data_IF_526666453001
#
_entry.id   IF_526666453001
#
_cell.length_a   1.000
_cell.length_b   1.000
_cell.length_c   1.000
_cell.angle_alpha   90.00
_cell.angle_beta   90.00
_cell.angle_gamma   90.00
#
_symmetry.space_group_name_H-M   'P 1'
#
loop_
_entity.id
_entity.type
_entity.pdbx_description
1 polymer ?
#
# COMPACT_ATOMS: atom_id res chain seq x y z
N UNK A 1 16.77 -11.77 -1.33
CA UNK A 1 15.48 -12.32 -1.07
C UNK A 1 14.82 -10.55 -0.59
N UNK A 2 13.47 -10.51 -1.44
CA UNK A 2 13.11 -9.44 -0.88
C UNK A 2 12.30 -9.75 0.56
N UNK A 3 11.66 -8.42 1.06
CA UNK A 3 10.96 -8.86 2.06
C UNK A 3 9.58 -8.27 1.81
N UNK A 4 8.87 -9.20 2.63
CA UNK A 4 7.09 -9.18 2.70
C UNK A 4 7.31 -7.63 3.24
N UNK A 5 6.70 -6.39 2.88
CA UNK A 5 6.54 -5.31 3.30
C UNK A 5 4.82 -5.32 3.59
N UNK A 6 4.40 -4.59 4.32
CA UNK A 6 2.96 -4.19 4.44
C UNK A 6 1.75 -3.60 3.24
N UNK A 7 2.80 -3.31 2.45
CA UNK A 7 2.54 -2.13 1.26
C UNK A 7 2.22 -3.43 0.13
N UNK A 8 3.35 -4.76 -0.19
CA UNK A 8 3.46 -6.05 -0.42
C UNK A 8 1.91 -6.90 0.03
N UNK A 9 0.58 -6.35 -0.92
CA UNK A 9 -0.50 -6.98 -0.75
C UNK A 9 -1.01 -8.41 -0.98
N UNK A 10 -0.54 -9.00 -2.23
CA UNK A 10 0.07 -10.52 -2.70
C UNK A 10 1.13 -11.40 -2.35
N UNK A 11 1.88 -10.71 -1.43
CA UNK A 11 3.18 -11.85 -0.61
C UNK A 11 4.36 -11.90 -1.62
N UNK A 12 3.96 -11.18 -2.75
CA UNK A 12 5.19 -11.58 -3.63
C UNK A 12 6.54 -10.92 -4.04
N UNK A 13 7.15 -9.97 -2.93
CA UNK A 13 8.20 -9.61 -2.40
C UNK A 13 8.88 -8.29 -3.39
N UNK A 14 7.91 -8.11 -3.89
CA UNK A 14 7.63 -6.49 -4.34
C UNK A 14 6.30 -5.74 -4.63
N UNK A 15 6.55 -4.21 -4.58
CA UNK A 15 5.18 -3.81 -4.54
C UNK A 15 5.26 -3.17 -6.25
N UNK A 16 4.04 -3.52 -7.01
CA UNK A 16 4.08 -2.86 -8.34
C UNK A 16 2.28 -2.47 -8.38
N UNK A 17 1.82 -2.66 -9.77
CA UNK A 17 0.40 -2.70 -10.23
C UNK A 17 -0.78 -3.78 -9.61
N UNK A 18 -0.08 -4.93 -9.00
CA UNK A 18 -1.39 -6.03 -8.53
C UNK A 18 -1.74 -5.48 -7.22
N UNK A 19 -0.82 -4.83 -6.31
CA UNK A 19 -1.13 -4.43 -5.27
C UNK A 19 -1.59 -3.47 -5.38
N UNK A 20 -1.32 -2.18 -6.55
CA UNK A 20 -1.88 -1.09 -6.51
C UNK A 20 -3.42 -1.30 -7.02
N UNK A 21 -3.63 -2.32 -7.80
CA UNK A 21 -5.02 -3.11 -8.45
C UNK A 21 -5.92 -3.06 -6.68
N UNK A 22 -5.56 -3.63 -5.74
CA UNK A 22 -6.08 -3.86 -4.41
C UNK A 22 -6.24 -2.76 -3.71
N UNK A 23 -5.46 -1.78 -3.77
CA UNK A 23 -5.32 -0.63 -2.94
C UNK A 23 -6.57 0.53 -3.73
N UNK A 24 -6.39 0.06 -5.24
CA UNK A 24 -7.45 0.82 -6.04
C UNK A 24 -9.17 0.62 -5.60
N UNK A 25 -9.49 -0.85 -5.01
CA UNK A 25 -10.47 -1.26 -4.75
C UNK A 25 -10.98 -0.86 -3.43
N UNK A 26 -10.22 -0.18 -2.71
CA UNK A 26 -10.06 0.09 -1.10
C UNK A 26 -10.53 1.70 -1.35
N UNK A 27 -9.96 2.28 -2.28
CA UNK A 27 -9.93 4.12 -2.48
C UNK A 27 -11.26 4.28 -1.64
N UNK A 28 -11.42 5.00 -0.60
CA UNK A 28 -12.89 5.87 -0.14
C UNK A 28 -12.58 7.44 -0.01
N UNK A 29 -11.68 8.09 -0.06
CA UNK A 29 -11.04 9.05 0.14
C UNK A 29 -11.30 9.69 1.30
N UNK A 30 -10.57 11.30 1.04
CA UNK A 30 -10.60 11.63 2.64
C UNK A 30 -12.03 12.33 3.15
N UNK A 31 -11.39 11.73 4.70
CA UNK A 31 -12.81 11.61 5.95
C UNK A 31 -13.93 10.49 5.43
N UNK A 32 -14.05 9.43 4.65
CA UNK A 32 -14.43 8.85 4.19
C UNK A 32 -14.29 7.14 4.46
N UNK A 33 -14.43 6.86 5.59
CA UNK A 33 -14.11 5.49 6.83
C UNK A 33 -13.81 4.56 5.76
N UNK A 34 -12.60 3.35 5.65
CA UNK A 34 -12.77 2.99 5.10
C UNK A 34 -12.95 1.13 6.03
N UNK A 35 -14.42 0.99 6.38
CA UNK A 35 -14.45 0.12 6.76
C UNK A 35 -14.53 -1.28 6.57
N UNK A 36 -14.37 -1.67 5.79
CA UNK A 36 -13.89 -3.08 4.89
C UNK A 36 -13.05 -4.01 4.86
N UNK A 37 -13.35 -4.83 5.42
CA UNK A 37 -12.38 -6.37 5.96
C UNK A 37 -11.66 -6.52 5.10
N UNK A 38 -11.05 -6.47 3.85
CA UNK A 38 -10.01 -6.71 2.96
C UNK A 38 -9.85 -5.30 3.06
N UNK A 39 -9.89 -4.21 2.87
CA UNK A 39 -9.25 -3.30 3.13
C UNK A 39 -8.36 -2.60 4.43
N UNK A 40 -8.15 -3.13 5.25
CA UNK A 40 -7.78 -2.82 6.50
C UNK A 40 -5.75 -2.89 6.48
N UNK A 41 -5.67 -3.61 5.45
CA UNK A 41 -4.16 -3.37 4.84
C UNK A 41 -3.58 -2.25 4.05
N UNK A 42 -4.47 -1.75 3.65
CA UNK A 42 -4.87 -0.13 2.72
C UNK A 42 -4.47 1.00 3.29
N UNK A 43 -5.03 0.93 4.85
CA UNK A 43 -4.62 1.89 5.79
C UNK A 43 -3.37 1.94 6.41
N UNK A 44 -2.52 2.72 5.53
CA UNK A 44 -1.42 3.02 5.31
C UNK A 44 -0.64 3.90 6.42
N UNK A 45 -1.09 5.20 6.63
CA UNK A 45 -0.66 6.44 6.98
C UNK A 45 -1.40 6.49 8.71
N UNK A 46 -2.38 5.40 8.84
CA UNK A 46 -2.61 5.15 10.73
C UNK A 46 -3.85 5.69 10.72
N UNK A 47 -4.75 6.39 9.65
CA UNK A 47 -5.94 6.86 10.27
C UNK A 47 -7.54 5.98 9.71
N UNK A 48 -8.16 6.33 9.31
CA UNK A 48 -9.52 5.04 9.01
C UNK A 48 -9.80 5.47 7.81
N UNK A 49 -9.58 6.26 6.92
CA UNK A 49 -9.84 6.36 5.59
C UNK A 49 -8.63 5.65 4.54
N UNK A 50 -8.60 5.69 3.16
CA UNK A 50 -7.87 5.15 1.82
C UNK A 50 -8.27 6.62 0.96
N UNK A 51 -7.04 7.27 1.43
CA UNK A 51 -6.79 8.19 0.42
C UNK A 51 -5.29 8.58 -0.12
N UNK A 52 -5.11 9.97 -0.19
CA UNK A 52 -3.46 10.28 -0.83
C UNK A 52 -2.47 10.36 -0.33
N UNK A 53 -2.75 9.92 1.22
CA UNK A 53 -1.60 10.06 2.21
C UNK A 53 -1.76 8.39 2.15
N UNK A 54 -2.64 7.77 2.23
CA UNK A 54 -1.57 6.01 1.72
C UNK A 54 -1.14 6.39 0.43
N UNK A 55 -1.59 6.39 -0.55
CA UNK A 55 -1.13 6.07 -1.59
C UNK A 55 0.86 6.99 -1.77
N UNK A 56 0.73 7.86 -1.27
CA UNK A 56 2.06 8.49 -1.38
C UNK A 56 3.07 7.80 -0.39
N UNK A 57 2.57 7.03 0.79
CA UNK A 57 3.27 5.54 1.20
C UNK A 57 3.39 4.63 0.33
N UNK A 58 2.01 4.10 -0.34
CA UNK A 58 2.43 2.94 -1.31
C UNK A 58 3.50 3.50 -2.81
N UNK A 59 3.42 4.78 -2.94
CA UNK A 59 3.94 5.10 -4.24
C UNK A 59 5.98 5.43 -3.45
N UNK A 60 5.62 5.23 -2.17
CA UNK A 60 7.36 5.59 -1.63
C UNK A 60 8.43 4.05 -1.96
N UNK A 61 7.75 2.58 -1.84
CA UNK A 61 7.63 1.63 -2.20
C UNK A 61 7.64 1.25 -3.42
N UNK A 62 6.91 1.42 -4.62
CA UNK A 62 6.57 1.12 -5.75
C UNK A 62 8.17 0.56 -6.23
N UNK A 63 8.20 -0.33 -6.65
CA UNK A 63 9.54 -0.84 -7.26
C UNK A 63 9.60 -1.49 -8.48
N UNK A 64 8.25 -2.10 -8.76
CA UNK A 64 7.76 -2.85 -10.15
C UNK A 64 7.72 -4.22 -10.30
N UNK A 65 7.01 -5.24 -11.13
CA UNK A 65 7.32 -6.30 -10.79
C UNK A 65 8.58 -7.11 -11.01
N UNK A 66 9.05 -8.24 -9.96
CA UNK A 66 9.88 -8.74 -10.25
C UNK A 66 11.14 -8.23 -9.61
N UNK A 67 10.89 -6.55 -9.03
CA UNK A 67 12.00 -5.85 -8.46
C UNK A 67 11.82 -5.58 -6.75
N UNK A 68 12.48 -6.77 -5.91
CA UNK A 68 12.16 -6.53 -4.47
C UNK A 68 11.82 -4.57 -4.15
N UNK A 69 11.21 -4.41 -3.12
CA UNK A 69 11.08 -2.76 -2.64
C UNK A 69 12.29 -2.37 -1.65
N UNK A 70 12.14 -1.90 -1.50
CA UNK A 70 13.29 -1.81 -0.38
C UNK A 70 12.71 -1.55 1.10
N UNK A 71 13.60 -2.03 1.94
CA UNK A 71 13.46 -2.31 3.48
C UNK A 71 12.56 -1.26 3.70
N UNK A 72 13.19 0.16 3.97
CA UNK A 72 12.33 1.27 4.54
C UNK A 72 11.63 1.94 3.82
N UNK A 73 11.42 1.69 2.47
CA UNK A 73 10.36 2.67 1.77
C UNK A 73 9.14 3.36 2.20
N UNK A 74 8.67 2.22 3.23
CA UNK A 74 7.55 3.41 4.43
C UNK A 74 7.53 4.33 4.98
N UNK A 75 9.14 4.63 5.13
CA UNK A 75 9.47 5.52 5.69
C UNK A 75 9.08 7.34 5.09
N UNK A 76 8.31 8.08 5.54
CA UNK A 76 7.65 9.23 4.45
C UNK A 76 9.25 9.86 5.08
N UNK A 77 9.07 10.76 3.73
CA UNK A 77 10.51 11.42 4.05
C UNK A 77 10.23 13.07 5.21
#
# INVERSE_FOLDING_TARGET
PGAILPVDFDDDTDVDQVDFGHMQMCLSGPQDSQGLPICQDTLLDGDSDVDAQDLAIFLGCLSGAGVPAEPDCMSTP
#
